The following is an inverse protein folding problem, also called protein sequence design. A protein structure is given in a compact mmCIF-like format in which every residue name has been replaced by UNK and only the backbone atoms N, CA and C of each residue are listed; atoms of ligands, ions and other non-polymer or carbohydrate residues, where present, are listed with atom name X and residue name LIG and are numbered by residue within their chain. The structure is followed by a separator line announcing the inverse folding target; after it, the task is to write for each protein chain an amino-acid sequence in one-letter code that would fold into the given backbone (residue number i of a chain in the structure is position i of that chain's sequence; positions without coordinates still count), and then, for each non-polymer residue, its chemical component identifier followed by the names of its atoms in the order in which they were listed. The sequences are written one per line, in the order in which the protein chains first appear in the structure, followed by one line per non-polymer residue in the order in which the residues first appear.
data_IF_777106454796
#
_entry.id   IF_777106454796
#
_cell.length_a   1.000
_cell.length_b   1.000
_cell.length_c   1.000
_cell.angle_alpha   90.00
_cell.angle_beta   90.00
_cell.angle_gamma   90.00
#
_symmetry.space_group_name_H-M   'P 1'
#
loop_
_entity.id
_entity.type
_entity.pdbx_description
1 polymer ?
#
# COMPACT_ATOMS: atom_id res chain seq x y z
N UNK A 1 -4.11 40.05 -42.17
CA UNK A 1 -2.91 40.26 -41.13
C UNK A 1 -3.66 39.97 -39.60
N UNK A 2 -4.90 39.92 -39.26
CA UNK A 2 -5.64 39.51 -38.37
C UNK A 2 -5.84 38.06 -38.18
N UNK A 3 -6.18 37.81 -39.16
CA UNK A 3 -6.78 36.45 -39.31
C UNK A 3 -5.44 35.37 -39.49
N UNK A 4 -4.42 35.64 -39.92
CA UNK A 4 -3.41 34.75 -39.80
C UNK A 4 -3.04 34.97 -38.33
N UNK A 5 -3.13 35.92 -37.41
CA UNK A 5 -2.60 36.25 -36.40
C UNK A 5 -4.00 35.06 -35.26
N UNK A 6 -4.82 35.66 -35.62
CA UNK A 6 -5.89 34.72 -35.05
C UNK A 6 -5.34 33.17 -35.39
N UNK A 7 -4.70 32.34 -36.15
CA UNK A 7 -4.82 31.17 -37.24
C UNK A 7 -3.62 30.86 -36.19
N UNK A 8 -2.51 31.29 -36.10
CA UNK A 8 -1.02 31.13 -35.81
C UNK A 8 -1.46 30.93 -34.09
N UNK A 9 -2.19 31.83 -33.46
CA UNK A 9 -2.67 32.28 -32.04
C UNK A 9 -3.09 30.55 -31.76
N UNK A 10 -4.40 30.73 -32.28
CA UNK A 10 -5.06 28.96 -31.72
C UNK A 10 -4.03 27.71 -32.13
N UNK A 11 -3.38 27.88 -33.04
CA UNK A 11 -2.83 26.52 -33.11
C UNK A 11 -1.33 26.57 -32.22
N UNK A 12 -0.93 27.24 -31.69
CA UNK A 12 -0.30 27.72 -30.51
C UNK A 12 -1.04 27.02 -29.21
N UNK A 13 -2.48 27.51 -29.39
CA UNK A 13 -3.03 26.92 -28.10
C UNK A 13 -3.09 26.15 -28.12
N UNK A 14 -3.88 24.78 -28.99
CA UNK A 14 -3.74 23.62 -29.58
C UNK A 14 -2.54 22.69 -29.15
N UNK A 15 -1.80 23.52 -29.20
CA UNK A 15 -0.04 22.84 -29.53
C UNK A 15 0.39 23.01 -27.71
N UNK A 16 -0.23 23.73 -27.31
CA UNK A 16 0.07 23.82 -25.58
C UNK A 16 -1.05 22.90 -25.01
N UNK A 17 -2.45 23.18 -25.23
CA UNK A 17 -3.15 21.77 -24.63
C UNK A 17 -3.08 20.24 -24.86
N UNK A 18 -2.57 20.44 -25.73
CA UNK A 18 -1.50 18.73 -26.65
C UNK A 18 -0.89 17.84 -25.70
N UNK A 19 0.27 19.12 -24.88
CA UNK A 19 1.48 19.24 -24.51
C UNK A 19 1.11 19.07 -23.08
N UNK A 20 0.17 20.00 -22.86
CA UNK A 20 -0.07 19.72 -21.50
C UNK A 20 -1.17 18.13 -21.11
N UNK A 21 -1.88 17.69 -22.16
CA UNK A 21 -2.91 16.59 -22.55
C UNK A 21 -1.66 15.64 -21.88
N UNK A 22 -0.38 15.51 -23.01
CA UNK A 22 0.85 14.18 -22.53
C UNK A 22 1.43 14.72 -21.31
N UNK A 23 1.82 15.65 -20.63
CA UNK A 23 2.10 15.47 -19.37
C UNK A 23 1.29 15.53 -18.10
N UNK A 24 0.25 15.22 -18.47
CA UNK A 24 -0.77 14.61 -17.48
C UNK A 24 -1.15 13.27 -18.03
N UNK A 25 -1.38 12.84 -18.83
CA UNK A 25 -0.97 10.86 -19.41
C UNK A 25 0.24 10.60 -18.46
N UNK A 26 1.21 11.02 -18.85
CA UNK A 26 2.50 10.83 -18.19
C UNK A 26 2.68 11.03 -16.83
N UNK A 27 1.96 11.91 -15.77
CA UNK A 27 1.72 12.14 -14.63
C UNK A 27 1.03 11.15 -13.80
N UNK A 28 -0.14 10.74 -14.43
CA UNK A 28 -0.80 9.79 -14.26
C UNK A 28 -0.63 8.49 -14.61
N UNK A 29 0.30 8.05 -15.50
CA UNK A 29 0.93 6.75 -15.73
C UNK A 29 2.12 6.43 -14.39
N UNK A 30 2.51 7.41 -14.15
CA UNK A 30 3.65 6.92 -12.88
C UNK A 30 2.64 6.84 -11.59
N UNK A 31 2.08 7.57 -11.58
CA UNK A 31 0.97 7.47 -10.05
C UNK A 31 -0.01 6.21 -9.92
N UNK A 32 -0.17 5.62 -11.22
CA UNK A 32 -0.85 4.23 -11.52
C UNK A 32 0.40 3.60 -11.29
N UNK A 33 1.59 3.39 -11.48
CA UNK A 33 3.04 2.28 -11.31
C UNK A 33 2.96 2.75 -9.88
N UNK A 34 3.22 3.73 -9.36
CA UNK A 34 3.97 4.03 -7.77
C UNK A 34 2.51 2.84 -7.22
N UNK A 35 0.97 3.53 -7.46
CA UNK A 35 0.02 2.90 -6.85
C UNK A 35 0.23 1.26 -7.02
N UNK A 36 0.82 0.43 -7.98
CA UNK A 36 1.13 -0.88 -7.71
C UNK A 36 1.76 -1.15 -7.05
N UNK A 37 3.34 -0.65 -7.20
CA UNK A 37 4.63 -1.16 -6.32
C UNK A 37 4.22 -0.75 -4.98
N UNK A 38 3.24 0.20 -4.31
CA UNK A 38 2.53 0.29 -3.37
C UNK A 38 2.20 -0.81 -2.50
N UNK A 39 0.89 -1.55 -3.74
CA UNK A 39 0.61 -2.50 -3.71
C UNK A 39 0.83 -3.94 -3.69
N UNK A 40 2.15 -4.02 -4.32
CA UNK A 40 3.08 -5.29 -4.20
C UNK A 40 3.13 -4.87 -2.81
N UNK A 41 4.25 -4.21 -2.38
CA UNK A 41 4.94 -3.73 -1.09
C UNK A 41 4.49 -4.10 -0.05
N UNK A 42 2.96 -3.61 0.17
CA UNK A 42 1.88 -3.81 1.13
C UNK A 42 1.28 -5.53 1.28
N UNK A 43 1.63 -5.77 -0.20
CA UNK A 43 0.88 -7.84 0.08
C UNK A 43 2.29 -8.40 0.72
N UNK A 44 3.59 -8.35 0.08
CA UNK A 44 4.98 -8.47 1.03
C UNK A 44 4.78 -7.95 2.08
N UNK A 45 4.49 -7.24 3.17
CA UNK A 45 4.21 -6.71 4.19
C UNK A 45 3.66 -7.72 4.90
N UNK A 46 2.69 -7.86 4.46
CA UNK A 46 1.53 -8.45 5.25
C UNK A 46 1.73 -10.06 5.41
N UNK A 47 2.24 -10.66 4.13
CA UNK A 47 2.73 -11.96 4.38
C UNK A 47 3.53 -12.54 5.33
N UNK A 48 4.23 -10.90 5.46
CA UNK A 48 5.25 -11.27 6.48
C UNK A 48 5.16 -10.62 7.73
N UNK A 49 3.93 -10.28 7.99
CA UNK A 49 3.35 -10.11 9.39
C UNK A 49 2.58 -11.19 9.78
N UNK A 50 1.97 -12.01 8.62
CA UNK A 50 1.22 -13.02 9.00
C UNK A 50 2.16 -14.51 9.36
N UNK A 51 3.28 -14.24 8.97
CA UNK A 51 4.45 -15.39 9.44
C UNK A 51 5.28 -15.05 10.85
N UNK A 52 5.18 -13.47 11.32
CA UNK A 52 5.68 -13.07 12.60
C UNK A 52 4.82 -13.50 13.25
N UNK A 53 3.29 -13.10 13.07
CA UNK A 53 2.40 -13.29 13.94
C UNK A 53 1.96 -14.76 14.46
N UNK A 54 2.38 -15.78 13.60
CA UNK A 54 2.44 -17.38 13.67
C UNK A 54 3.52 -17.42 14.66
N UNK A 55 4.66 -17.35 14.20
CA UNK A 55 6.03 -17.66 14.83
C UNK A 55 5.65 -16.82 16.64
N UNK A 56 4.91 -15.79 16.42
CA UNK A 56 5.26 -14.86 17.91
C UNK A 56 3.64 -15.73 18.99
N UNK A 57 2.91 -16.10 18.16
CA UNK A 57 1.97 -17.00 18.83
C UNK A 57 2.72 -18.36 19.65
N UNK A 58 3.55 -19.01 18.15
CA UNK A 58 4.04 -20.46 18.97
C UNK A 58 4.91 -20.47 20.25
N UNK A 59 5.49 -19.37 19.98
CA UNK A 59 6.07 -18.84 21.13
C UNK A 59 5.93 -18.18 22.48
N UNK A 60 4.47 -17.79 22.12
CA UNK A 60 4.13 -17.41 23.12
C UNK A 60 2.96 -18.77 23.92
N UNK A 61 2.39 -19.97 23.48
CA UNK A 61 1.81 -20.90 23.60
C UNK A 61 3.09 -21.87 24.56
N UNK A 62 4.40 -21.48 23.88
CA UNK A 62 5.50 -22.45 24.62
C UNK A 62 5.86 -21.89 25.98
N UNK A 63 5.62 -20.53 25.68
CA UNK A 63 6.31 -19.69 27.27
C UNK A 63 5.14 -20.14 28.50
N UNK A 64 4.01 -19.70 27.89
CA UNK A 64 2.74 -20.07 29.07
C UNK A 64 2.63 -21.64 29.51
N UNK A 65 3.26 -22.72 28.35
CA UNK A 65 3.53 -24.08 29.07
C UNK A 65 4.39 -24.40 30.44
N UNK A 66 5.81 -23.42 29.63
CA UNK A 66 6.55 -23.13 30.62
C UNK A 66 6.38 -22.46 31.88
N UNK A 67 5.41 -21.48 31.89
CA UNK A 67 5.08 -20.65 32.84
C UNK A 67 4.54 -21.64 33.81
N UNK A 68 3.23 -22.30 33.12
CA UNK A 68 2.44 -23.23 33.73
C UNK A 68 3.00 -24.45 34.95
N UNK A 69 4.57 -24.58 34.22
CA UNK A 69 5.18 -26.19 34.86
C UNK A 69 6.17 -25.32 35.72
N UNK A 70 6.07 -24.21 36.09
CA UNK A 70 7.43 -23.63 37.10
C UNK A 70 8.51 -22.93 36.24
N UNK A 71 8.51 -23.69 35.08
CA UNK A 71 10.19 -23.56 34.12
C UNK A 71 10.39 -21.36 33.50
N UNK A 72 9.37 -20.91 33.71
CA UNK A 72 9.80 -19.78 32.70
C UNK A 72 9.10 -18.79 34.33
N UNK A 73 9.08 -17.74 34.40
CA UNK A 73 9.54 -16.56 35.30
C UNK A 73 7.20 -15.49 34.80
N UNK A 74 7.42 -14.80 35.51
CA UNK A 74 6.37 -13.85 34.89
C UNK A 74 6.60 -13.21 33.66
N UNK A 75 8.07 -12.29 33.90
CA UNK A 75 8.20 -11.44 33.69
C UNK A 75 8.34 -12.10 31.64
N UNK A 76 9.11 -13.41 31.64
CA UNK A 76 9.00 -13.90 30.48
C UNK A 76 8.00 -14.04 30.03
N UNK A 77 6.64 -14.34 30.71
CA UNK A 77 5.64 -14.84 29.77
C UNK A 77 4.58 -13.69 30.07
N UNK A 78 4.89 -12.54 30.44
CA UNK A 78 4.74 -11.59 30.03
C UNK A 78 5.18 -10.67 28.76
N UNK A 79 6.42 -11.11 28.74
CA UNK A 79 7.16 -10.43 27.34
C UNK A 79 6.97 -11.11 26.17
N UNK A 80 6.60 -12.53 26.22
CA UNK A 80 5.81 -13.49 25.22
C UNK A 80 4.65 -13.09 24.65
N UNK A 81 3.74 -12.73 25.93
CA UNK A 81 2.65 -12.26 25.29
C UNK A 81 2.38 -10.65 24.74
N UNK A 82 2.91 -9.97 25.07
CA UNK A 82 3.01 -8.16 24.51
C UNK A 82 3.62 -8.66 22.87
N UNK A 83 5.00 -9.13 22.82
CA UNK A 83 5.37 -9.66 21.72
C UNK A 83 4.29 -10.28 20.64
N UNK A 84 3.50 -10.85 21.20
CA UNK A 84 2.45 -11.78 20.41
C UNK A 84 1.22 -10.70 19.86
N UNK A 85 1.11 -9.65 21.20
CA UNK A 85 -0.23 -8.67 20.57
C UNK A 85 0.91 -7.69 20.29
N UNK A 86 1.79 -7.54 20.16
CA UNK A 86 2.45 -6.57 18.92
C UNK A 86 2.23 -7.24 17.77
N UNK A 87 2.39 -8.59 17.58
CA UNK A 87 2.40 -9.17 16.39
C UNK A 87 1.65 -8.82 15.46
N UNK A 88 0.01 -9.67 16.47
CA UNK A 88 -1.11 -9.47 15.76
C UNK A 88 -1.74 -8.12 15.32
N UNK A 89 -1.45 -6.76 16.14
CA UNK A 89 -1.58 -5.75 15.88
C UNK A 89 -0.70 -5.36 14.43
N UNK A 90 0.51 -5.57 14.52
CA UNK A 90 1.27 -5.38 13.31
C UNK A 90 0.18 -5.88 12.25
N UNK A 91 0.48 -6.85 12.04
CA UNK A 91 -0.42 -7.86 11.12
C UNK A 91 -2.13 -7.41 10.72
N UNK A 92 -2.69 -7.16 11.05
CA UNK A 92 -4.17 -6.24 11.41
C UNK A 92 -3.71 -5.00 10.34
N UNK A 93 -2.99 -4.35 10.97
CA UNK A 93 -2.26 -2.67 10.24
C UNK A 93 -1.89 -3.03 8.95
N UNK A 94 -1.23 -4.17 8.50
CA UNK A 94 -0.40 -4.77 7.23
C UNK A 94 -2.14 -5.26 6.67
N UNK A 95 -2.43 -5.83 7.00
CA UNK A 95 -4.19 -6.30 6.36
C UNK A 95 -4.59 -4.94 5.83
N UNK A 96 -4.99 -4.07 6.58
CA UNK A 96 -5.45 -3.02 6.10
C UNK A 96 -4.95 -2.10 5.23
N UNK A 97 -3.76 -1.81 5.19
CA UNK A 97 -3.03 -1.05 4.54
C UNK A 97 -2.62 -2.03 2.83
N UNK A 98 -2.47 -3.20 2.55
CA UNK A 98 -2.73 -4.15 1.71
C UNK A 98 -4.10 -3.75 0.97
N UNK A 99 -5.07 -4.06 1.79
CA UNK A 99 -6.61 -3.31 1.35
C UNK A 99 -6.92 -2.28 0.57
N UNK A 100 -6.22 -1.35 1.71
CA UNK A 100 -7.06 -0.04 0.77
C UNK A 100 -5.70 0.23 0.04
N UNK A 101 -4.29 -0.29 -0.74
CA UNK A 101 -3.39 0.15 -1.65
C UNK A 101 -4.59 -0.83 -2.81
N UNK A 102 -4.68 -1.97 -2.50
CA UNK A 102 -5.35 -2.95 -3.42
C UNK A 102 -6.38 -1.76 -3.87
N UNK A 103 -7.51 -1.14 -3.15
CA UNK A 103 -8.60 -0.23 -3.68
C UNK A 103 -8.42 1.21 -3.97
N UNK A 104 -7.20 1.68 -3.67
CA UNK A 104 -6.67 3.02 -4.96
C UNK A 104 -6.04 2.35 -6.06
N UNK A 105 -5.08 1.05 -6.45
CA UNK A 105 -5.15 0.68 -7.43
C UNK A 105 -6.05 0.64 -8.23
N UNK A 106 -7.40 -0.04 -7.88
CA UNK A 106 -8.67 -0.59 -8.57
C UNK A 106 -8.98 0.94 -9.09
N UNK A 107 -9.13 1.41 -8.04
CA UNK A 107 -9.48 2.60 -8.33
C UNK A 107 -9.04 3.51 -10.19
N UNK A 108 -7.82 3.70 -9.76
CA UNK A 108 -6.86 3.88 -11.12
C UNK A 108 -7.41 3.34 -11.96
N UNK A 109 -7.32 2.25 -12.05
CA UNK A 109 -7.74 1.27 -13.02
C UNK A 109 -8.98 1.52 -13.86
N UNK A 110 -9.76 1.66 -12.85
CA UNK A 110 -11.37 2.06 -13.13
C UNK A 110 -11.23 3.49 -13.97
N UNK A 111 -10.56 4.31 -13.83
CA UNK A 111 -10.01 5.40 -14.74
C UNK A 111 -10.14 5.52 -16.28
N UNK A 112 -8.86 4.75 -17.06
CA UNK A 112 -9.04 4.52 -18.27
C UNK A 112 -10.99 4.05 -18.95
N UNK A 113 -11.30 3.48 -18.44
CA UNK A 113 -12.49 2.68 -18.49
C UNK A 113 -13.93 3.66 -18.68
N UNK A 114 -13.72 4.61 -17.60
CA UNK A 114 -14.89 5.94 -17.48
C UNK A 114 -14.43 7.13 -18.52
N UNK A 115 -13.14 7.17 -18.97
CA UNK A 115 -12.69 7.93 -19.41
C UNK A 115 -13.07 7.83 -21.53
N UNK A 116 -13.68 6.94 -21.53
CA UNK A 116 -13.91 6.26 -22.57
C UNK A 116 -15.36 6.26 -23.31
#
# INVERSE_FOLDING_TARGET
MRTRNRVRTARLEQTTLNWQLEETKKKLYKEIQQAYYNAVNAESKYQSSQVADEAAEASFKLMKEKYMYGKANATEYNEARTNWMKAVSDCVQAKYDYLFRTKILDFYKGIPLTLK
#
